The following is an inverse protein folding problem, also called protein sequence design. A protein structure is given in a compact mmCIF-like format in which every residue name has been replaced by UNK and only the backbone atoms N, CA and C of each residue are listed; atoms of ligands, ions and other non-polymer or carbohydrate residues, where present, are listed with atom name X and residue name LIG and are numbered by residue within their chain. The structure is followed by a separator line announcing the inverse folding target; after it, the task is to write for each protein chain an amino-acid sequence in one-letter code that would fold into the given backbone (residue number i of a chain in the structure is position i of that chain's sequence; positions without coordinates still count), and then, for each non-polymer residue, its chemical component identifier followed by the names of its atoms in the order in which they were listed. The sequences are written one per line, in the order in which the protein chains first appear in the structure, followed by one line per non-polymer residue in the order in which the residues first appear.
data_IF_110323153751
#
_entry.id   IF_110323153751
#
_cell.length_a   1.000
_cell.length_b   1.000
_cell.length_c   1.000
_cell.angle_alpha   90.00
_cell.angle_beta   90.00
_cell.angle_gamma   90.00
#
_symmetry.space_group_name_H-M   'P 1'
#
loop_
_entity.id
_entity.type
_entity.pdbx_description
1 polymer ?
#
# COMPACT_ATOMS: atom_id res chain seq x y z
N UNK A 1 47.93 10.27 17.64
CA UNK A 1 48.61 9.20 16.41
C UNK A 1 47.37 9.53 15.14
N UNK A 2 48.25 10.31 14.37
CA UNK A 2 47.91 11.00 12.85
C UNK A 2 47.98 9.68 11.89
N UNK A 3 47.24 9.57 11.28
CA UNK A 3 46.39 9.02 10.03
C UNK A 3 47.15 9.01 9.10
N UNK A 4 48.34 8.56 8.48
CA UNK A 4 48.81 8.81 7.18
C UNK A 4 48.20 9.59 6.02
N UNK A 5 47.98 10.10 4.94
CA UNK A 5 47.23 10.77 4.12
C UNK A 5 46.45 9.20 3.15
N UNK A 6 47.67 8.54 3.27
CA UNK A 6 46.74 6.98 2.15
C UNK A 6 45.91 6.31 3.09
N UNK A 7 45.79 6.21 4.29
CA UNK A 7 45.31 5.32 5.36
C UNK A 7 44.06 6.23 5.05
N UNK A 8 44.12 8.10 5.29
CA UNK A 8 42.78 8.36 5.41
C UNK A 8 41.92 8.29 4.40
N UNK A 9 42.78 7.96 3.18
CA UNK A 9 41.73 8.20 1.93
C UNK A 9 40.98 7.03 1.49
N UNK A 10 41.82 5.95 1.79
CA UNK A 10 41.36 5.02 2.13
C UNK A 10 40.22 4.46 3.39
N UNK A 11 40.14 4.90 3.83
CA UNK A 11 38.74 4.85 5.05
C UNK A 11 37.87 5.37 4.51
N UNK A 12 38.24 6.98 4.19
CA UNK A 12 37.04 7.86 3.53
C UNK A 12 36.69 6.90 2.03
N UNK A 13 37.24 6.05 1.31
CA UNK A 13 36.83 4.98 0.14
C UNK A 13 35.99 4.49 0.87
N UNK A 14 36.07 3.49 1.51
CA UNK A 14 35.66 2.49 2.09
C UNK A 14 34.37 2.98 3.02
N UNK A 15 34.23 4.35 3.51
CA UNK A 15 32.99 4.13 4.56
C UNK A 15 31.94 5.44 3.14
N UNK A 16 32.89 5.52 2.05
CA UNK A 16 31.81 6.14 1.06
C UNK A 16 31.18 4.87 0.39
N UNK A 17 32.26 3.78 -0.28
CA UNK A 17 31.60 2.25 -0.35
C UNK A 17 30.32 1.90 0.36
N UNK A 18 30.77 1.65 1.70
CA UNK A 18 29.35 1.17 2.75
C UNK A 18 28.48 2.16 2.57
N UNK A 19 28.31 3.67 2.41
CA UNK A 19 27.30 4.29 2.71
C UNK A 19 26.48 4.13 1.41
N UNK A 20 27.42 4.56 0.24
CA UNK A 20 26.93 4.36 -1.05
C UNK A 20 25.76 2.84 -1.43
N UNK A 21 26.40 1.84 -0.34
CA UNK A 21 25.62 0.44 -0.86
C UNK A 21 24.49 0.85 0.08
N UNK A 22 24.52 0.98 1.77
CA UNK A 22 23.28 1.12 2.28
C UNK A 22 22.27 2.09 1.96
N UNK A 23 22.39 2.97 0.57
CA UNK A 23 21.29 3.71 0.02
C UNK A 23 21.02 3.51 -1.19
N UNK A 24 21.67 2.53 -2.31
CA UNK A 24 21.09 2.27 -3.57
C UNK A 24 21.15 0.68 -3.31
N UNK A 25 21.59 -0.39 -2.97
CA UNK A 25 21.60 -1.76 -2.55
C UNK A 25 20.75 -2.15 -2.23
N UNK A 26 19.65 -3.13 -2.14
CA UNK A 26 18.77 -3.69 -1.23
C UNK A 26 19.75 -4.63 -0.37
N UNK A 27 19.65 -5.12 0.79
CA UNK A 27 19.76 -5.73 1.96
C UNK A 27 19.09 -5.39 3.43
N UNK A 28 18.93 -6.65 3.80
CA UNK A 28 18.22 -6.60 5.26
C UNK A 28 18.79 -7.76 5.80
N UNK A 29 18.61 -6.92 7.09
CA UNK A 29 19.55 -8.23 8.28
C UNK A 29 18.99 -7.12 9.63
N UNK A 30 17.04 -7.21 9.39
CA UNK A 30 16.78 -6.43 10.26
C UNK A 30 15.68 -7.93 10.89
N UNK A 31 15.17 -7.02 12.13
CA UNK A 31 14.04 -7.37 12.21
C UNK A 31 12.70 -6.13 12.93
N UNK A 32 11.60 -6.50 12.38
CA UNK A 32 10.37 -5.72 12.02
C UNK A 32 9.52 -5.61 13.76
N UNK A 33 9.39 -4.77 14.75
CA UNK A 33 7.74 -4.82 15.01
C UNK A 33 7.33 -3.80 14.62
N UNK A 34 6.14 -4.50 13.93
CA UNK A 34 4.58 -3.77 12.78
C UNK A 34 3.51 -4.47 14.01
N UNK A 35 2.71 -3.00 14.11
CA UNK A 35 1.12 -3.15 14.75
C UNK A 35 0.43 -2.10 13.59
N UNK A 36 -0.49 -3.52 13.56
CA UNK A 36 -1.11 -2.60 12.42
C UNK A 36 -2.44 -2.54 13.00
N UNK A 37 -3.50 -1.03 12.57
CA UNK A 37 -4.90 -1.74 12.58
C UNK A 37 -6.05 -1.60 11.48
N UNK A 38 -7.06 -1.90 11.69
CA UNK A 38 -8.10 -1.28 10.54
C UNK A 38 -9.25 -1.77 11.30
N UNK A 39 -9.96 -0.65 10.34
CA UNK A 39 -11.33 -0.52 10.38
C UNK A 39 -12.14 -0.69 9.27
N UNK A 40 -12.84 -1.63 9.49
CA UNK A 40 -13.62 -2.15 7.82
C UNK A 40 -15.07 -1.70 7.71
N UNK A 41 -15.73 -1.41 6.88
CA UNK A 41 -16.96 -1.37 6.65
C UNK A 41 -17.72 -1.50 5.49
N UNK A 42 -18.42 -2.24 5.52
CA UNK A 42 -19.39 -2.98 4.12
C UNK A 42 -20.72 -2.93 4.32
N UNK A 43 -21.20 -2.72 2.86
CA UNK A 43 -22.76 -2.06 2.60
C UNK A 43 -22.69 -2.90 1.05
N UNK A 44 -24.64 -3.04 0.81
CA UNK A 44 -24.81 -3.63 -0.08
C UNK A 44 -26.34 -3.78 -0.25
N UNK A 45 -26.91 -4.01 -1.21
CA UNK A 45 -28.35 -4.50 -2.08
C UNK A 45 -28.07 -5.23 -2.86
N UNK A 46 -28.62 -6.27 -2.63
CA UNK A 46 -28.82 -7.79 -3.45
C UNK A 46 -27.97 -8.32 -3.92
N UNK A 47 -26.79 -8.22 -2.94
CA UNK A 47 -25.48 -8.92 -3.25
C UNK A 47 -25.24 -10.08 -3.46
N UNK A 48 -26.22 -11.32 -3.51
CA UNK A 48 -26.14 -12.71 -3.79
C UNK A 48 -26.60 -12.45 -5.72
N UNK A 49 -27.03 -11.25 -6.09
CA UNK A 49 -26.88 -11.54 -7.75
C UNK A 49 -25.50 -11.13 -8.66
N UNK A 50 -24.73 -10.16 -7.74
CA UNK A 50 -23.12 -9.85 -8.29
C UNK A 50 -22.31 -11.19 -8.36
N UNK A 51 -21.75 -11.01 -9.21
CA UNK A 51 -20.71 -12.15 -10.21
C UNK A 51 -19.30 -12.03 -8.67
N UNK A 52 -18.87 -13.32 -8.64
CA UNK A 52 -17.47 -13.31 -7.92
C UNK A 52 -16.89 -12.10 -8.54
N UNK A 53 -15.79 -11.52 -7.28
CA UNK A 53 -15.15 -10.44 -7.66
C UNK A 53 -13.33 -11.21 -8.26
N UNK A 54 -13.27 -11.67 -9.09
CA UNK A 54 -11.90 -12.46 -9.15
C UNK A 54 -11.08 -11.18 -10.02
N UNK A 55 -11.27 -10.31 -10.81
CA UNK A 55 -11.12 -9.04 -11.56
C UNK A 55 -11.64 -7.74 -11.64
N UNK A 56 -10.88 -6.40 -11.63
CA UNK A 56 -11.18 -4.99 -11.39
C UNK A 56 -10.16 -4.23 -11.82
N UNK A 57 -10.33 -3.10 -11.33
CA UNK A 57 -9.52 -2.18 -12.02
C UNK A 57 -8.43 -1.38 -10.32
N UNK A 58 -7.32 -1.02 -10.26
CA UNK A 58 -6.85 -0.67 -8.83
C UNK A 58 -6.68 0.65 -9.37
N UNK A 59 -7.55 1.79 -8.63
CA UNK A 59 -6.83 3.36 -8.64
C UNK A 59 -5.90 3.29 -7.07
N UNK A 60 -4.28 3.77 -7.58
CA UNK A 60 -3.94 4.37 -6.15
C UNK A 60 -3.79 5.74 -6.25
N UNK A 61 -4.01 6.71 -5.28
CA UNK A 61 -3.73 8.07 -4.85
C UNK A 61 -2.66 7.61 -3.35
N UNK A 62 -1.39 8.28 -3.86
CA UNK A 62 -0.50 7.74 -3.21
C UNK A 62 1.06 9.05 -3.72
N UNK A 63 1.66 9.41 -2.41
CA UNK A 63 2.79 10.19 -2.73
C UNK A 63 3.43 9.56 -3.84
N UNK A 64 4.13 10.48 -4.85
CA UNK A 64 4.90 9.90 -6.32
C UNK A 64 5.94 9.34 -5.28
N UNK A 65 6.68 9.84 -4.70
CA UNK A 65 8.20 8.91 -4.15
C UNK A 65 7.52 7.83 -3.83
N UNK A 66 6.27 6.44 -3.44
CA UNK A 66 6.43 5.50 -3.40
C UNK A 66 5.20 4.96 -4.47
N UNK A 67 4.32 5.68 -5.01
CA UNK A 67 3.33 4.86 -5.94
C UNK A 67 3.61 3.76 -6.80
N UNK A 68 4.49 4.13 -7.04
CA UNK A 68 4.56 3.22 -8.03
C UNK A 68 4.68 1.79 -7.61
N UNK A 69 5.50 1.32 -6.28
CA UNK A 69 6.32 0.87 -6.09
C UNK A 69 4.75 0.39 -5.33
N UNK A 70 4.39 0.84 -4.55
CA UNK A 70 2.67 0.42 -3.92
C UNK A 70 1.49 -0.37 -4.43
N UNK A 71 1.84 0.61 -5.90
CA UNK A 71 0.50 0.15 -6.97
C UNK A 71 1.08 -1.21 -7.35
N UNK A 72 2.15 -1.85 -7.31
CA UNK A 72 3.17 -2.98 -7.88
C UNK A 72 3.08 -4.11 -7.16
N UNK A 73 3.12 -3.55 -5.86
CA UNK A 73 3.33 -4.42 -4.72
C UNK A 73 1.60 -4.46 -4.47
N UNK A 74 0.39 -4.19 -4.44
CA UNK A 74 -0.75 -4.06 -4.32
C UNK A 74 -1.49 -5.20 -5.63
N UNK A 75 -0.79 -4.77 -6.54
CA UNK A 75 -1.60 -6.25 -7.62
C UNK A 75 -1.11 -7.22 -7.22
N UNK A 76 0.56 -7.36 -6.96
CA UNK A 76 0.73 -8.98 -6.43
C UNK A 76 0.01 -9.06 -5.12
N UNK A 77 -0.08 -8.64 -4.69
CA UNK A 77 -0.69 -8.96 -2.69
C UNK A 77 -2.00 -9.23 -3.28
N UNK A 78 -3.17 -8.67 -4.23
CA UNK A 78 -4.02 -9.24 -4.32
C UNK A 78 -4.09 -9.96 -5.47
N UNK A 79 -3.57 -10.65 -6.49
CA UNK A 79 -3.29 -11.81 -7.47
C UNK A 79 -2.82 -13.08 -6.64
N UNK A 80 -1.77 -12.73 -5.40
CA UNK A 80 -1.50 -13.90 -4.45
C UNK A 80 -2.61 -14.59 -3.84
N UNK A 81 -3.83 -13.84 -3.70
CA UNK A 81 -5.20 -13.96 -3.27
C UNK A 81 -6.10 -14.35 -3.93
N UNK A 82 -5.80 -14.44 -5.25
CA UNK A 82 -7.01 -14.76 -6.17
C UNK A 82 -8.07 -13.74 -6.93
N UNK A 83 -7.45 -12.83 -6.95
CA UNK A 83 -8.08 -11.59 -7.54
C UNK A 83 -6.91 -10.65 -8.45
N UNK A 84 -7.56 -10.30 -9.47
CA UNK A 84 -6.59 -9.61 -10.61
C UNK A 84 -7.08 -7.99 -10.83
N UNK A 85 -6.29 -7.37 -10.37
CA UNK A 85 -6.39 -6.17 -11.01
C UNK A 85 -5.55 -5.18 -11.72
N UNK A 86 -6.07 -4.66 -12.68
CA UNK A 86 -5.56 -3.47 -13.51
C UNK A 86 -4.87 -2.00 -13.00
N UNK A 87 -4.19 -1.89 -13.28
CA UNK A 87 -3.59 -0.64 -12.73
C UNK A 87 -4.71 0.80 -13.46
N UNK A 88 -5.29 1.50 -12.68
CA UNK A 88 -5.68 2.68 -13.78
C UNK A 88 -5.14 3.73 -13.11
N UNK A 89 -4.97 5.19 -13.69
CA UNK A 89 -5.09 6.03 -13.50
C UNK A 89 -5.84 6.63 -12.48
N UNK A 90 -6.12 7.56 -11.34
CA UNK A 90 -7.49 8.03 -11.01
C UNK A 90 -7.53 9.11 -11.64
N UNK A 91 -7.75 9.85 -12.99
CA UNK A 91 -8.48 10.48 -14.28
C UNK A 91 -8.93 9.86 -15.26
N UNK A 92 -8.77 8.70 -15.26
CA UNK A 92 -9.49 7.80 -16.45
C UNK A 92 -11.25 7.58 -15.95
N UNK A 93 -12.06 8.00 -16.47
CA UNK A 93 -13.16 8.54 -16.00
C UNK A 93 -14.33 7.39 -16.48
N UNK A 94 -13.90 6.33 -17.28
CA UNK A 94 -14.28 5.08 -17.61
C UNK A 94 -14.09 3.68 -16.66
N UNK A 95 -14.16 3.44 -15.59
CA UNK A 95 -13.96 2.03 -15.00
C UNK A 95 -15.07 1.15 -15.21
N UNK A 96 -14.98 0.35 -16.34
CA UNK A 96 -16.23 -0.56 -16.35
C UNK A 96 -15.80 -1.76 -14.98
N UNK A 97 -16.44 -2.01 -13.94
CA UNK A 97 -16.23 -3.12 -13.34
C UNK A 97 -15.75 -3.14 -12.27
N UNK A 98 -15.54 -3.96 -11.21
CA UNK A 98 -15.13 -3.98 -9.40
C UNK A 98 -13.80 -2.76 -9.97
N UNK A 99 -13.64 -2.23 -9.24
CA UNK A 99 -12.79 -1.13 -8.51
C UNK A 99 -12.64 -1.20 -7.32
N UNK A 100 -11.02 -1.41 -6.83
CA UNK A 100 -10.47 -0.83 -5.60
C UNK A 100 -9.77 0.31 -5.35
N UNK A 101 -10.31 1.58 -4.64
CA UNK A 101 -9.40 2.48 -4.80
C UNK A 101 -8.75 3.03 -3.28
N UNK A 102 -7.31 2.84 -3.31
CA UNK A 102 -6.60 3.36 -2.54
C UNK A 102 -5.78 4.66 -2.52
N UNK A 103 -5.71 5.17 -1.09
CA UNK A 103 -5.57 6.38 -0.81
C UNK A 103 -4.37 6.49 0.36
N UNK A 104 -3.39 7.07 0.35
CA UNK A 104 -2.49 7.45 1.27
C UNK A 104 -2.55 8.16 2.06
N UNK A 105 -3.09 8.77 3.06
CA UNK A 105 -2.89 10.04 3.92
C UNK A 105 -1.91 10.54 4.12
N UNK A 106 -1.34 9.49 4.75
CA UNK A 106 -0.07 9.57 5.48
C UNK A 106 1.08 8.83 5.16
N UNK A 107 2.41 8.89 4.71
CA UNK A 107 3.26 8.36 4.96
C UNK A 107 4.66 8.81 5.52
N UNK A 108 5.00 8.76 6.74
CA UNK A 108 6.24 9.10 7.37
C UNK A 108 7.16 8.25 8.23
N UNK A 109 8.00 8.08 6.80
CA UNK A 109 9.73 6.89 6.67
C UNK A 109 10.77 8.14 7.47
N UNK A 110 11.23 7.21 8.14
CA UNK A 110 12.21 7.31 8.87
C UNK A 110 13.78 6.90 8.65
N UNK A 111 14.43 6.95 7.66
CA UNK A 111 15.33 5.46 7.66
C UNK A 111 16.51 6.13 8.43
N UNK A 112 17.01 5.39 9.39
CA UNK A 112 18.23 4.90 10.00
C UNK A 112 18.74 3.38 9.48
N UNK A 113 19.98 3.09 9.17
CA UNK A 113 20.62 2.12 8.49
C UNK A 113 20.26 0.84 10.05
N UNK A 114 20.18 1.26 11.04
CA UNK A 114 20.46 0.38 12.38
C UNK A 114 18.91 0.31 12.91
N UNK A 115 17.91 1.10 13.04
CA UNK A 115 17.14 1.40 13.75
C UNK A 115 16.32 2.50 13.53
N UNK A 116 15.78 2.10 11.79
CA UNK A 116 14.99 2.46 10.53
C UNK A 116 13.25 2.92 11.65
N UNK A 117 12.57 3.31 11.32
CA UNK A 117 11.22 3.68 11.86
C UNK A 117 10.15 4.71 10.99
N UNK A 118 9.04 3.96 10.84
CA UNK A 118 7.67 4.76 10.21
C UNK A 118 6.29 4.56 10.45
N UNK A 119 5.52 5.46 10.28
CA UNK A 119 4.14 5.05 10.18
C UNK A 119 3.33 5.04 8.98
N UNK A 120 2.29 5.30 8.76
CA UNK A 120 1.54 4.78 7.26
C UNK A 120 0.44 4.91 7.91
N UNK A 121 -0.39 5.97 7.16
CA UNK A 121 -2.02 5.50 7.38
C UNK A 121 -2.42 5.72 6.20
N UNK A 122 -3.29 4.98 5.48
CA UNK A 122 -4.06 4.75 4.64
C UNK A 122 -5.40 4.50 4.44
N UNK A 123 -6.76 4.79 3.54
CA UNK A 123 -7.85 4.57 3.66
C UNK A 123 -7.66 3.66 2.07
N UNK A 124 -8.79 2.71 2.09
CA UNK A 124 -9.09 2.11 1.24
C UNK A 124 -10.59 1.90 1.09
N UNK A 125 -11.34 1.87 -0.46
CA UNK A 125 -12.16 1.41 -0.85
C UNK A 125 -12.57 0.53 -2.15
N UNK A 126 -14.00 -0.37 -2.22
CA UNK A 126 -14.12 -1.29 -2.90
C UNK A 126 -15.04 -0.97 -3.41
N UNK A 127 -15.53 -1.27 -4.54
CA UNK A 127 -16.65 -1.56 -5.16
C UNK A 127 -16.96 -2.73 -6.07
N UNK A 128 -17.94 -3.63 -6.12
CA UNK A 128 -18.09 -4.58 -7.25
C UNK A 128 -18.72 -4.24 -8.21
N UNK A 129 -19.42 -3.33 -7.90
CA UNK A 129 -20.18 -2.67 -9.43
C UNK A 129 -19.73 -1.58 -10.48
N UNK A 130 -18.67 -1.09 -9.90
CA UNK A 130 -17.78 0.02 -10.33
C UNK A 130 -18.58 0.88 -10.53
N UNK A 131 -19.11 1.74 -9.43
CA UNK A 131 -19.66 3.06 -9.64
C UNK A 131 -18.48 3.89 -9.53
N UNK A 132 -18.98 5.09 -10.58
CA UNK A 132 -18.22 6.10 -10.35
C UNK A 132 -18.12 7.37 -9.62
N UNK A 133 -19.36 7.23 -8.79
CA UNK A 133 -19.35 8.11 -8.12
C UNK A 133 -18.87 7.92 -6.52
N UNK A 134 -18.51 6.17 -6.37
CA UNK A 134 -17.73 5.19 -5.61
C UNK A 134 -16.49 5.63 -5.49
N UNK A 135 -15.93 5.46 -6.44
CA UNK A 135 -14.40 6.48 -6.64
C UNK A 135 -13.99 7.73 -6.26
N UNK A 136 -14.62 8.75 -6.88
CA UNK A 136 -15.24 10.01 -6.41
C UNK A 136 -14.86 10.48 -5.11
N UNK A 137 -16.28 9.33 -3.97
CA UNK A 137 -16.41 9.70 -3.10
C UNK A 137 -14.87 9.29 -2.16
N UNK A 138 -14.58 7.66 -2.60
CA UNK A 138 -13.22 7.56 -1.95
C UNK A 138 -11.81 8.34 -2.36
N UNK A 139 -11.82 8.80 -3.04
CA UNK A 139 -10.75 9.58 -3.45
C UNK A 139 -10.71 11.08 -2.83
N UNK A 140 -11.85 11.51 -2.44
CA UNK A 140 -12.57 12.91 -1.79
C UNK A 140 -12.74 12.51 -0.32
N UNK A 141 -12.47 11.61 0.11
CA UNK A 141 -12.64 11.30 1.53
C UNK A 141 -14.41 11.28 1.75
N UNK A 142 -15.12 11.32 1.22
CA UNK A 142 -16.67 11.44 1.25
C UNK A 142 -17.27 9.99 2.11
N UNK A 143 -18.19 9.96 2.80
CA UNK A 143 -19.42 9.34 2.97
C UNK A 143 -19.66 8.27 1.66
N UNK A 144 -19.38 6.74 1.39
CA UNK A 144 -20.04 6.23 0.79
C UNK A 144 -21.41 6.04 0.56
N UNK A 145 -21.96 6.22 -0.16
CA UNK A 145 -23.64 6.51 0.10
C UNK A 145 -23.92 5.21 -1.18
N UNK A 146 -24.96 4.31 -0.41
CA UNK A 146 -25.56 2.96 -1.23
C UNK A 146 -27.01 3.47 -1.55
N UNK A 147 -27.37 3.57 -2.89
CA UNK A 147 -29.23 3.88 -3.75
C UNK A 147 -29.35 2.66 -3.64
N UNK A 148 -30.19 1.93 -3.65
CA UNK A 148 -30.96 0.65 -4.30
C UNK A 148 -31.48 0.66 -5.14
N UNK A 149 -31.36 1.37 -6.12
CA UNK A 149 -32.19 1.83 -7.67
C UNK A 149 -31.22 1.48 -8.66
N UNK A 150 -29.73 1.77 -7.97
CA UNK A 150 -29.01 1.60 -9.16
C UNK A 150 -28.10 -0.37 -9.42
N UNK A 151 -29.28 -0.43 -9.18
CA UNK A 151 -29.36 -2.75 -9.14
C UNK A 151 -28.44 -3.20 -7.81
N UNK A 152 -28.24 -4.30 -8.24
CA UNK A 152 -26.91 -4.89 -6.85
C UNK A 152 -25.89 -4.34 -6.34
N UNK A 153 -25.42 -4.05 -5.59
CA UNK A 153 -24.63 -3.03 -5.32
C UNK A 153 -23.91 -4.02 -4.00
N UNK A 154 -22.47 -3.74 -4.17
CA UNK A 154 -21.75 -3.74 -2.56
C UNK A 154 -20.12 -3.10 -2.60
N UNK A 155 -20.29 -2.55 -1.85
CA UNK A 155 -18.59 -1.06 -1.92
C UNK A 155 -18.60 -1.16 -0.21
N UNK A 156 -17.55 -1.34 0.00
CA UNK A 156 -16.87 -0.91 1.52
C UNK A 156 -15.73 0.09 1.35
N UNK A 157 -15.42 0.21 2.64
CA UNK A 157 -14.07 1.36 3.35
C UNK A 157 -13.58 0.37 4.18
N UNK A 158 -11.92 0.74 4.35
CA UNK A 158 -11.06 0.42 5.20
C UNK A 158 -10.16 1.32 5.65
N UNK A 159 -9.93 1.99 6.65
CA UNK A 159 -9.48 2.46 7.25
C UNK A 159 -8.44 2.27 7.85
N UNK A 160 -6.77 2.25 7.49
CA UNK A 160 -5.98 1.64 8.44
C UNK A 160 -4.65 2.41 8.94
N UNK A 161 -4.00 2.27 9.61
CA UNK A 161 -2.82 2.53 9.75
C UNK A 161 -2.04 1.55 10.47
N UNK A 162 -0.17 1.93 10.52
CA UNK A 162 0.57 0.84 10.71
C UNK A 162 2.03 1.41 11.20
N UNK A 163 2.35 1.58 12.23
CA UNK A 163 3.45 1.83 12.89
C UNK A 163 4.65 0.39 12.88
N UNK A 164 5.94 0.84 12.13
CA UNK A 164 6.82 -0.02 12.22
C UNK A 164 8.38 0.46 12.62
N UNK A 165 8.64 -0.38 13.28
CA UNK A 165 10.04 -0.30 13.97
C UNK A 165 11.18 -1.53 13.94
N UNK A 166 12.19 -1.21 13.21
CA UNK A 166 12.99 -1.67 12.57
C UNK A 166 14.06 -1.78 13.67
N UNK A 167 15.27 -3.36 13.75
CA UNK A 167 15.90 -3.32 14.55
C UNK A 167 17.08 -4.00 13.90
N UNK A 168 18.35 -3.62 13.46
CA UNK A 168 19.45 -4.12 12.97
C UNK A 168 19.60 -3.70 11.45
N UNK A 169 20.40 -4.22 10.40
CA UNK A 169 20.91 -3.50 9.32
C UNK A 169 20.15 -3.51 8.31
N UNK A 170 19.52 -2.34 8.18
CA UNK A 170 18.80 -2.79 6.46
C UNK A 170 19.05 -1.02 6.02
N UNK A 171 19.09 -1.56 4.52
CA UNK A 171 19.01 -0.38 3.63
C UNK A 171 18.02 0.39 3.30
N UNK A 172 18.00 1.57 2.88
CA UNK A 172 16.88 2.64 2.34
C UNK A 172 15.87 1.70 1.45
N UNK A 173 16.18 1.13 0.31
CA UNK A 173 15.56 0.60 -0.64
C UNK A 173 14.53 -0.35 0.50
N UNK A 174 15.32 -1.61 1.16
CA UNK A 174 14.87 -2.64 1.78
C UNK A 174 13.67 -2.14 2.69
N UNK A 175 13.97 -1.06 3.25
CA UNK A 175 13.31 -0.73 4.35
C UNK A 175 11.80 0.01 3.88
N UNK A 176 11.77 0.50 2.70
CA UNK A 176 11.01 1.36 1.82
C UNK A 176 9.85 0.12 1.39
N UNK A 177 10.62 -1.10 0.64
CA UNK A 177 9.86 -2.40 0.59
C UNK A 177 9.00 -2.98 1.35
N UNK A 178 10.13 -3.33 2.25
CA UNK A 178 8.96 -3.67 3.68
C UNK A 178 7.64 -3.01 4.56
N UNK A 179 7.51 -1.69 4.15
CA UNK A 179 6.59 -0.28 4.36
C UNK A 179 5.69 -0.71 3.28
N UNK A 180 6.11 -0.54 2.24
CA UNK A 180 4.87 -0.85 1.17
C UNK A 180 4.14 -2.13 0.67
N UNK A 181 5.32 -3.45 0.87
CA UNK A 181 4.44 -4.92 1.40
C UNK A 181 3.46 -4.97 2.36
N UNK A 182 4.03 -4.27 4.01
CA UNK A 182 3.05 -4.25 4.97
C UNK A 182 1.66 -4.16 4.68
N UNK A 183 1.72 -2.31 3.53
CA UNK A 183 0.88 -1.52 3.45
C UNK A 183 -0.58 -2.73 2.28
N UNK A 184 0.41 -3.23 1.58
CA UNK A 184 -0.28 -3.82 0.21
C UNK A 184 -1.07 -5.33 0.97
N UNK A 185 -0.34 -5.97 1.33
CA UNK A 185 -1.28 -6.84 2.03
C UNK A 185 -2.03 -6.90 3.51
N UNK A 186 -1.97 -5.39 3.89
CA UNK A 186 -2.99 -5.12 4.92
C UNK A 186 -4.24 -5.17 4.49
N UNK A 187 -4.18 -4.31 3.10
CA UNK A 187 -5.21 -3.65 2.37
C UNK A 187 -5.77 -4.85 1.46
N UNK A 188 -5.03 -5.88 0.75
CA UNK A 188 -5.35 -6.80 -0.28
C UNK A 188 -6.02 -7.82 1.26
N UNK A 189 -5.85 -8.27 2.31
CA UNK A 189 -6.17 -9.59 3.67
C UNK A 189 -7.49 -8.57 3.53
N UNK A 190 -7.84 -7.29 4.42
CA UNK A 190 -8.80 -6.61 4.62
C UNK A 190 -10.24 -6.66 3.23
N UNK A 191 -9.57 -6.14 1.85
CA UNK A 191 -11.05 -5.88 0.95
C UNK A 191 -10.99 -7.49 0.23
N UNK A 192 -10.35 -7.88 -0.08
CA UNK A 192 -10.71 -9.96 -0.23
C UNK A 192 -11.46 -10.42 0.97
N UNK A 193 -11.22 -9.87 2.22
CA UNK A 193 -11.83 -10.28 3.73
C UNK A 193 -13.14 -10.21 3.57
N UNK A 194 -13.56 -8.72 3.14
CA UNK A 194 -15.06 -8.51 3.00
C UNK A 194 -15.89 -8.86 1.42
N UNK A 195 -14.70 -9.13 0.51
CA UNK A 195 -15.45 -10.16 -0.78
C UNK A 195 -16.34 -11.40 -0.44
N UNK A 196 -15.27 -12.34 0.22
CA UNK A 196 -15.60 -13.69 0.79
C UNK A 196 -16.52 -13.39 2.05
N UNK A 197 -17.35 -12.61 2.57
CA UNK A 197 -18.54 -12.79 3.75
C UNK A 197 -19.51 -12.44 3.14
N UNK A 198 -19.88 -12.85 1.80
CA UNK A 198 -21.05 -12.75 0.86
C UNK A 198 -21.65 -14.17 1.44
#
# INVERSE_FOLDING_TARGET
MELSPRTTVAVVLAVAAVAGGLLALDFEAASYETTASATAASGGANVDSLPPVTDGTLVVDAPEAVRDDLTAALVESFAERGVTLEPADARDEDVDGPVVVVVVDEWDSHWNPVAPVGSVAWRAAFDAGGHARHVDAALSGDALVFESTDGPDLAGSVEASVDSAGTGVVSRPAYRAHLVGVVADATAEQVVGQFSQR
#
